data_IF_945185254563
#
_entry.id   IF_945185254563
#
_cell.length_a   1.000
_cell.length_b   1.000
_cell.length_c   1.000
_cell.angle_alpha   90.00
_cell.angle_beta   90.00
_cell.angle_gamma   90.00
#
_symmetry.space_group_name_H-M   'P 1'
#
loop_
_entity.id
_entity.type
_entity.pdbx_description
1 polymer ?
#
# COMPACT_ATOMS: atom_id res chain seq x y z
N UNK A 1 22.07 21.28 15.99
CA UNK A 1 23.46 20.43 15.53
C UNK A 1 22.78 21.13 14.09
N UNK A 2 23.25 21.95 13.59
CA UNK A 2 22.82 22.43 11.94
C UNK A 2 23.51 21.44 11.43
N UNK A 3 22.09 20.77 10.76
CA UNK A 3 22.53 19.55 9.90
C UNK A 3 21.82 20.80 8.52
N UNK A 4 23.20 20.92 8.22
CA UNK A 4 23.51 21.04 6.71
C UNK A 4 22.80 20.64 5.57
N UNK A 5 21.43 21.11 5.12
CA UNK A 5 20.31 20.84 4.51
C UNK A 5 20.86 19.75 3.03
N UNK A 6 21.15 18.67 2.24
CA UNK A 6 21.62 18.43 1.03
C UNK A 6 20.98 19.19 0.15
N UNK A 7 22.53 19.69 -0.68
CA UNK A 7 22.18 20.63 -2.06
C UNK A 7 21.70 19.56 -2.58
N UNK A 8 21.62 19.98 -4.06
CA UNK A 8 20.63 19.51 -5.09
C UNK A 8 22.23 18.31 -5.67
N UNK A 9 22.96 18.63 -5.32
CA UNK A 9 24.80 17.77 -6.10
C UNK A 9 24.63 16.61 -5.20
N UNK A 10 24.72 17.14 -3.78
CA UNK A 10 24.52 15.50 -2.72
C UNK A 10 23.56 14.92 -3.04
N UNK A 11 22.22 15.51 -3.16
CA UNK A 11 21.07 14.19 -4.27
C UNK A 11 21.39 13.45 -4.83
N UNK A 12 21.28 14.10 -5.88
CA UNK A 12 22.16 13.57 -7.44
C UNK A 12 23.65 12.44 -7.04
N UNK A 13 24.50 12.60 -6.36
CA UNK A 13 25.54 11.85 -5.92
C UNK A 13 25.22 11.02 -4.54
N UNK A 14 23.89 10.72 -4.13
CA UNK A 14 23.02 10.18 -3.44
C UNK A 14 22.13 8.90 -4.73
N UNK A 15 21.64 9.45 -5.07
CA UNK A 15 21.00 8.73 -6.73
C UNK A 15 22.03 7.45 -7.30
N UNK A 16 23.23 8.37 -7.82
CA UNK A 16 24.17 7.79 -8.33
C UNK A 16 24.54 6.87 -7.37
N UNK A 17 24.93 6.52 -6.29
CA UNK A 17 25.22 5.63 -5.39
C UNK A 17 24.27 4.42 -5.45
N UNK A 18 22.80 4.43 -5.32
CA UNK A 18 21.54 3.89 -5.35
C UNK A 18 21.83 2.93 -6.93
N UNK A 19 21.87 3.82 -7.58
CA UNK A 19 22.03 3.06 -8.82
C UNK A 19 23.39 2.19 -8.99
N UNK A 20 24.59 2.81 -8.58
CA UNK A 20 25.68 1.60 -8.65
C UNK A 20 25.46 0.56 -7.28
N UNK A 21 25.13 0.76 -6.64
CA UNK A 21 24.68 -0.59 -5.55
C UNK A 21 24.07 -1.75 -6.77
N UNK A 22 25.00 -3.07 -6.73
CA UNK A 22 24.81 -3.95 -7.28
C UNK A 22 24.00 -5.21 -7.16
N UNK A 23 23.19 -6.33 -7.73
CA UNK A 23 21.71 -6.98 -7.24
C UNK A 23 22.64 -7.73 -5.76
N UNK A 24 22.10 -7.10 -4.57
CA UNK A 24 22.34 -7.90 -3.90
C UNK A 24 23.02 -7.37 -2.48
N UNK A 25 23.52 -5.79 -2.85
CA UNK A 25 24.31 -4.41 -1.99
C UNK A 25 23.35 -3.43 -1.73
N UNK A 26 22.50 -3.37 -0.71
CA UNK A 26 21.51 -2.83 -0.09
C UNK A 26 22.28 -1.55 0.32
N UNK A 27 21.53 -0.49 -0.16
CA UNK A 27 22.27 1.13 0.66
C UNK A 27 21.78 1.22 2.31
N UNK A 28 23.25 1.42 3.18
CA UNK A 28 23.48 1.09 4.89
C UNK A 28 22.58 2.02 5.09
N UNK A 29 22.09 1.51 6.19
CA UNK A 29 20.77 2.23 7.59
C UNK A 29 21.26 3.40 7.54
N UNK A 30 22.46 3.98 8.24
CA UNK A 30 22.88 5.51 7.70
C UNK A 30 22.53 6.22 6.33
N UNK A 31 22.47 6.15 5.50
CA UNK A 31 22.35 6.32 4.36
C UNK A 31 20.85 6.42 3.78
N UNK A 32 20.00 5.43 3.97
CA UNK A 32 18.25 5.69 4.04
C UNK A 32 18.09 6.53 4.96
N UNK A 33 18.55 6.66 6.15
CA UNK A 33 18.04 7.33 7.49
C UNK A 33 18.35 8.82 7.20
N UNK A 34 19.98 8.81 6.53
CA UNK A 34 20.23 10.18 5.93
C UNK A 34 19.23 11.17 5.02
N UNK A 35 19.21 10.07 4.11
CA UNK A 35 17.92 10.58 3.04
C UNK A 35 16.78 11.20 3.75
N UNK A 36 16.28 10.05 4.34
CA UNK A 36 14.82 10.58 5.19
C UNK A 36 14.81 11.37 5.54
N UNK A 37 15.46 12.17 6.44
CA UNK A 37 15.78 12.87 7.19
C UNK A 37 15.93 14.63 6.17
N UNK A 38 16.59 14.41 5.37
CA UNK A 38 16.85 15.40 4.28
C UNK A 38 15.39 15.48 3.42
N UNK A 39 14.96 14.40 3.04
CA UNK A 39 13.12 14.20 2.85
C UNK A 39 12.17 15.10 3.33
N UNK A 40 12.33 14.37 4.68
CA UNK A 40 11.27 15.20 5.78
C UNK A 40 11.92 16.84 6.14
N UNK A 41 12.77 17.44 5.46
CA UNK A 41 13.04 19.01 5.85
C UNK A 41 12.57 19.39 4.50
N UNK A 42 13.18 18.89 3.71
CA UNK A 42 13.04 19.86 1.88
C UNK A 42 11.27 19.08 1.24
N UNK A 43 11.35 18.08 1.38
CA UNK A 43 9.95 17.56 0.23
C UNK A 43 8.69 17.57 1.46
N UNK A 44 8.40 17.05 2.57
CA UNK A 44 7.80 17.03 3.19
C UNK A 44 6.64 18.15 3.37
N UNK A 45 7.16 19.81 4.04
CA UNK A 45 6.28 20.67 4.02
C UNK A 45 5.29 20.91 2.70
N UNK A 46 5.78 20.38 1.42
CA UNK A 46 5.83 21.05 0.23
C UNK A 46 4.35 19.65 -0.33
N UNK A 47 4.65 18.39 0.12
CA UNK A 47 4.01 17.46 -0.04
C UNK A 47 2.50 17.68 0.91
N UNK A 48 2.67 18.03 1.61
CA UNK A 48 1.44 18.47 3.22
C UNK A 48 0.79 19.76 2.73
N UNK A 49 1.67 20.66 2.21
CA UNK A 49 0.66 21.64 1.91
C UNK A 49 -0.04 21.32 0.32
N UNK A 50 0.44 20.48 -0.40
CA UNK A 50 -0.37 20.19 -1.94
C UNK A 50 -1.69 19.22 -1.71
N UNK A 51 -1.17 18.68 -0.61
CA UNK A 51 -1.72 17.09 -0.54
C UNK A 51 -2.92 17.58 0.30
N UNK A 52 -2.93 18.40 1.30
CA UNK A 52 -3.59 19.22 2.40
C UNK A 52 -4.84 20.12 1.37
N UNK A 53 -4.17 20.71 0.61
CA UNK A 53 -5.41 21.69 -0.63
C UNK A 53 -5.96 21.09 -1.06
N UNK A 54 -5.31 20.09 -1.77
CA UNK A 54 -6.27 19.23 -2.64
C UNK A 54 -7.12 18.06 -2.60
N UNK A 55 -6.79 17.30 -1.13
CA UNK A 55 -7.31 15.99 -0.98
C UNK A 55 -8.27 16.30 0.63
N UNK A 56 -7.72 17.25 0.94
CA UNK A 56 -8.17 17.88 2.49
C UNK A 56 -7.86 17.04 3.43
N UNK A 57 -6.29 16.25 3.40
CA UNK A 57 -6.25 15.08 4.29
C UNK A 57 -4.94 15.57 4.87
N UNK A 58 -4.94 15.34 6.03
CA UNK A 58 -3.00 15.35 6.67
C UNK A 58 -2.26 13.60 6.30
N UNK A 59 -0.88 14.21 6.47
CA UNK A 59 -0.05 12.94 6.27
C UNK A 59 1.30 13.32 6.99
N UNK A 60 1.48 12.17 7.39
CA UNK A 60 2.94 11.61 8.41
C UNK A 60 4.20 12.29 7.59
N UNK A 61 4.83 12.73 8.43
CA UNK A 61 6.10 13.46 7.87
C UNK A 61 6.86 12.43 7.19
N UNK A 62 6.81 11.10 8.78
CA UNK A 62 8.12 10.28 8.30
C UNK A 62 7.62 8.99 7.13
N UNK A 63 6.04 9.22 7.03
CA UNK A 63 5.87 8.25 6.07
C UNK A 63 5.75 8.75 4.69
N UNK A 64 5.89 10.11 4.45
CA UNK A 64 5.97 10.85 2.92
C UNK A 64 7.44 10.52 3.11
N UNK A 65 8.59 10.67 3.97
CA UNK A 65 9.55 10.62 3.58
C UNK A 65 9.80 9.48 2.94
N UNK A 66 9.42 8.40 3.78
CA UNK A 66 9.64 6.81 3.02
C UNK A 66 8.98 6.72 2.00
N UNK A 67 7.96 6.96 1.53
CA UNK A 67 7.56 7.01 0.28
C UNK A 67 8.20 7.68 -0.46
N UNK A 68 9.17 8.76 -0.35
CA UNK A 68 10.05 9.57 -1.03
C UNK A 68 11.03 8.65 -1.72
N UNK A 69 11.89 7.78 -0.61
CA UNK A 69 12.73 7.04 -0.46
C UNK A 69 12.05 5.51 -1.67
N UNK A 70 11.52 5.21 -1.67
CA UNK A 70 10.98 4.17 -2.09
C UNK A 70 10.59 4.84 -4.01
N UNK A 71 9.81 5.54 -4.08
CA UNK A 71 9.68 6.36 -5.15
C UNK A 71 10.85 6.36 -5.85
N UNK A 72 11.78 6.92 -5.33
CA UNK A 72 13.15 7.27 -5.41
C UNK A 72 14.14 6.15 -6.21
N UNK A 73 13.71 4.75 -5.17
CA UNK A 73 14.49 3.70 -5.69
C UNK A 73 13.55 3.03 -6.98
N UNK A 74 12.36 2.80 -6.82
CA UNK A 74 11.50 2.63 -8.00
C UNK A 74 12.39 3.54 -9.74
N UNK A 75 12.19 5.39 -9.26
CA UNK A 75 12.49 5.66 -10.32
C UNK A 75 14.20 5.85 -10.54
N UNK A 76 15.01 5.06 -9.89
CA UNK A 76 16.49 5.05 -9.94
C UNK A 76 16.50 4.59 -11.45
N UNK A 77 16.02 3.18 -11.52
CA UNK A 77 15.96 2.29 -12.62
C UNK A 77 14.86 2.72 -13.99
N UNK A 78 14.17 3.47 -13.60
CA UNK A 78 12.93 3.58 -14.49
C UNK A 78 13.54 4.81 -15.40
N UNK A 79 12.49 5.46 -15.55
CA UNK A 79 12.40 6.57 -17.00
C UNK A 79 12.58 7.65 -16.75
N UNK A 80 12.46 8.23 -15.80
CA UNK A 80 12.22 9.52 -14.88
C UNK A 80 13.88 9.67 -14.24
N UNK A 81 14.65 9.06 -13.47
CA UNK A 81 15.69 8.78 -13.71
C UNK A 81 16.52 10.13 -14.45
N UNK A 82 16.19 9.88 -15.18
CA UNK A 82 17.57 11.15 -16.64
C UNK A 82 16.81 12.24 -16.04
N UNK A 83 15.54 12.87 -15.52
CA UNK A 83 15.19 13.87 -15.14
C UNK A 83 15.90 14.04 -14.05
N UNK A 84 15.61 13.84 -12.88
CA UNK A 84 16.25 13.50 -11.75
C UNK A 84 17.80 13.94 -11.67
N UNK A 85 18.05 13.62 -13.03
CA UNK A 85 19.75 13.73 -13.18
C UNK A 85 20.29 15.49 -13.29
N UNK A 86 19.09 15.08 -14.56
CA UNK A 86 19.45 17.13 -15.62
C UNK A 86 18.83 18.05 -15.15
N UNK A 87 17.51 17.61 -14.59
CA UNK A 87 16.78 18.68 -13.70
C UNK A 87 17.35 19.72 -13.30
N UNK A 88 17.24 21.48 -13.56
CA UNK A 88 17.95 22.73 -12.65
C UNK A 88 17.19 22.07 -10.97
N UNK A 89 16.19 21.77 -10.79
CA UNK A 89 15.97 21.53 -9.27
C UNK A 89 15.35 19.91 -9.45
N UNK A 90 15.91 19.13 -8.90
CA UNK A 90 15.64 17.78 -8.29
C UNK A 90 14.44 17.55 -7.09
N UNK A 91 14.80 18.16 -6.30
CA UNK A 91 14.15 18.40 -5.07
C UNK A 91 12.78 18.48 -5.55
N UNK A 92 12.49 19.85 -6.15
CA UNK A 92 10.88 20.28 -7.05
C UNK A 92 10.05 18.55 -7.87
N UNK A 93 11.46 18.44 -8.25
CA UNK A 93 10.90 17.24 -9.33
C UNK A 93 10.37 15.92 -8.56
N UNK A 94 11.12 15.98 -7.19
CA UNK A 94 10.92 14.17 -6.50
C UNK A 94 9.27 14.79 -5.89
N UNK A 95 9.47 16.30 -5.85
CA UNK A 95 8.10 16.76 -4.58
C UNK A 95 6.95 16.25 -5.60
N UNK A 96 7.14 16.60 -7.13
CA UNK A 96 5.94 16.55 -7.79
C UNK A 96 5.58 15.16 -8.13
N UNK A 97 6.75 14.32 -8.14
CA UNK A 97 6.65 12.58 -8.04
C UNK A 97 6.02 12.22 -6.84
N UNK A 98 6.57 12.45 -5.86
CA UNK A 98 5.63 11.99 -4.63
C UNK A 98 4.65 12.31 -4.39
N UNK A 99 4.22 13.64 -4.69
CA UNK A 99 2.73 13.85 -4.49
C UNK A 99 1.87 13.62 -5.31
N UNK A 100 2.30 13.33 -6.69
CA UNK A 100 1.42 12.79 -7.70
C UNK A 100 1.21 11.11 -6.94
N UNK A 101 2.15 10.12 -6.59
CA UNK A 101 2.28 8.83 -5.87
C UNK A 101 1.24 8.77 -4.97
N UNK A 102 1.21 9.82 -3.81
CA UNK A 102 0.12 10.10 -2.58
C UNK A 102 -0.92 10.10 -3.41
N UNK A 103 -1.04 11.09 -4.11
CA UNK A 103 -2.23 11.53 -4.76
C UNK A 103 -2.81 10.33 -5.54
N UNK A 104 -2.16 9.13 -5.86
CA UNK A 104 -2.59 8.10 -6.73
C UNK A 104 -3.22 6.88 -5.75
N UNK A 105 -2.24 7.05 -4.72
CA UNK A 105 -2.93 5.90 -3.38
C UNK A 105 -4.20 6.27 -2.72
N UNK A 106 -4.22 7.40 -2.68
CA UNK A 106 -5.26 8.01 -2.25
C UNK A 106 -6.77 7.89 -3.41
N UNK A 107 -6.96 8.42 -4.15
CA UNK A 107 -7.45 7.97 -4.80
C UNK A 107 -8.25 6.60 -5.43
N UNK A 108 -6.68 5.45 -5.40
CA UNK A 108 -7.11 4.24 -4.92
C UNK A 108 -7.80 3.62 -4.10
N UNK A 109 -7.72 3.85 -3.04
CA UNK A 109 -8.28 3.92 -1.73
C UNK A 109 -9.96 4.18 -1.68
N UNK A 110 -9.80 5.85 -2.15
CA UNK A 110 -10.92 5.91 -2.29
C UNK A 110 -12.35 5.07 -3.01
N UNK A 111 -11.63 4.67 -4.43
CA UNK A 111 -12.42 3.98 -5.36
C UNK A 111 -12.69 2.56 -4.75
N UNK A 112 -11.37 1.90 -4.45
CA UNK A 112 -11.89 0.49 -3.56
C UNK A 112 -12.87 0.81 -2.18
N UNK A 113 -13.08 1.93 -1.74
CA UNK A 113 -13.79 1.46 -0.57
C UNK A 113 -15.50 1.55 -1.10
N UNK A 114 -15.61 2.99 -2.36
CA UNK A 114 -16.72 2.66 -3.04
C UNK A 114 -17.00 1.67 -3.71
N UNK A 115 -16.38 0.81 -4.40
CA UNK A 115 -16.47 -0.17 -4.72
C UNK A 115 -17.04 -1.95 -3.91
N UNK A 116 -16.21 -1.72 -2.58
CA UNK A 116 -16.59 -2.27 -1.81
C UNK A 116 -18.19 -2.26 -1.38
N UNK A 117 -18.70 -0.73 -1.05
CA UNK A 117 -19.51 -0.06 -0.84
C UNK A 117 -21.01 -0.55 -1.65
N UNK A 118 -20.49 -0.45 -3.00
CA UNK A 118 -21.22 -1.23 -4.26
C UNK A 118 -21.52 -2.40 -4.54
N UNK A 119 -20.19 -3.22 -4.00
CA UNK A 119 -20.65 -4.56 -3.86
C UNK A 119 -21.64 -4.94 -2.67
N UNK A 120 -21.23 -4.50 -1.60
CA UNK A 120 -22.43 -4.43 -0.60
C UNK A 120 -23.90 -4.42 -0.29
N UNK A 121 -23.67 -3.33 -1.25
CA UNK A 121 -25.18 -2.69 -1.85
C UNK A 121 -25.90 -3.94 -2.74
N UNK A 122 -25.25 -4.08 -4.37
CA UNK A 122 -25.43 -5.84 -4.73
C UNK A 122 -25.71 -6.49 -3.73
N UNK A 123 -25.27 -6.83 -3.00
CA UNK A 123 -25.27 -8.41 -1.81
C UNK A 123 -26.93 -7.99 -0.83
N UNK A 124 -27.01 -6.76 -0.66
CA UNK A 124 -28.14 -6.66 0.23
C UNK A 124 -29.22 -6.00 -0.59
N UNK A 125 -29.29 -6.04 -2.06
CA UNK A 125 -30.68 -5.73 -2.95
C UNK A 125 -30.43 -7.31 -3.55
N UNK A 126 -29.90 -8.06 -3.21
CA UNK A 126 -29.52 -9.62 -3.67
C UNK A 126 -30.56 -10.17 -3.07
N UNK A 127 -31.85 -10.86 -3.96
CA UNK A 127 -33.24 -11.60 -3.02
C UNK A 127 -32.94 -13.48 -2.96
N UNK A 128 -31.57 -13.36 -3.29
CA UNK A 128 -31.17 -14.86 -2.39
C UNK A 128 -30.69 -14.80 -0.74
N UNK A 129 -31.11 -13.62 -0.32
CA UNK A 129 -31.18 -13.85 1.76
C UNK A 129 -32.40 -14.45 2.11
N UNK A 130 -33.75 -14.24 1.35
CA UNK A 130 -34.82 -14.44 1.51
C UNK A 130 -34.91 -15.95 1.46
N UNK A 131 -34.08 -16.55 0.84
CA UNK A 131 -34.51 -17.89 0.33
C UNK A 131 -33.77 -19.18 1.22
N UNK A 132 -33.16 -19.01 2.55
CA UNK A 132 -32.64 -19.82 3.03
C UNK A 132 -33.67 -20.01 4.23
N UNK A 133 -34.38 -21.43 4.23
CA UNK A 133 -35.08 -21.70 4.96
C UNK A 133 -35.07 -21.93 6.68
N UNK A 134 -34.94 -21.00 7.71
CA UNK A 134 -34.92 -21.03 8.58
C UNK A 134 -34.91 -22.64 9.39
N UNK A 135 -34.21 -23.78 9.87
CA UNK A 135 -34.76 -24.46 10.02
C UNK A 135 -35.50 -24.62 11.46
N UNK A 136 -36.59 -24.88 10.99
CA UNK A 136 -37.55 -25.16 12.34
C UNK A 136 -37.32 -26.78 12.41
N UNK A 137 -37.48 -26.92 13.58
CA UNK A 137 -37.19 -28.34 14.80
C UNK A 137 -37.67 -29.18 14.26
N UNK A 138 -36.82 -30.17 13.78
CA UNK A 138 -37.71 -31.78 13.16
C UNK A 138 -37.94 -32.39 14.45
N UNK A 139 -39.57 -32.21 14.86
CA UNK A 139 -39.60 -33.39 15.43
C UNK A 139 -39.54 -34.33 15.51
N UNK A 140 -38.70 -35.55 15.75
CA UNK A 140 -38.58 -36.59 15.93
C UNK A 140 -39.63 -37.26 16.56
N UNK A 141 -40.65 -37.83 15.34
CA UNK A 141 -41.90 -38.68 15.93
C UNK A 141 -41.41 -39.83 16.09
N UNK A 142 -41.12 -40.78 17.24
CA UNK A 142 -41.42 -42.24 17.87
C UNK A 142 -41.91 -42.49 16.78
N UNK A 143 -41.59 -43.97 16.26
CA UNK A 143 -41.99 -45.20 16.12
C UNK A 143 -40.61 -45.88 15.36
N UNK A 144 -40.04 -46.82 16.02
CA UNK A 144 -40.74 -47.95 16.54
C UNK A 144 -40.85 -49.27 15.86
N UNK A 145 -40.19 -50.02 15.40
CA UNK A 145 -40.41 -51.50 15.41
C UNK A 145 -38.94 -52.09 15.54
N UNK A 146 -38.53 -53.02 15.93
CA UNK A 146 -37.07 -53.83 16.17
C UNK A 146 -37.43 -55.37 14.52
N UNK A 147 -35.92 -55.64 14.19
CA UNK A 147 -35.79 -57.01 14.13
C UNK A 147 -34.30 -57.01 14.07
N UNK A 148 -34.11 -58.23 14.99
CA UNK A 148 -32.52 -58.58 14.53
C UNK A 148 -32.60 -59.67 13.31
N UNK A 149 -31.14 -59.93 13.23
CA UNK A 149 -30.49 -61.16 12.82
C UNK A 149 -29.37 -61.04 11.77
N UNK A 150 -28.36 -61.88 13.34
CA UNK A 150 -26.87 -62.86 12.77
C UNK A 150 -25.98 -62.14 11.64
N UNK A 151 -25.04 -61.68 12.11
CA UNK A 151 -23.69 -62.97 12.16
C UNK A 151 -23.05 -63.23 10.98
N UNK A 152 -22.37 -62.37 10.68
CA UNK A 152 -20.95 -64.09 10.55
C UNK A 152 -19.67 -62.70 9.41
N UNK A 153 -18.90 -63.04 10.50
CA UNK A 153 -17.64 -62.23 9.66
C UNK A 153 -16.51 -62.96 8.67
N UNK A 154 -14.96 -62.47 8.60
CA UNK A 154 -14.99 -62.21 7.22
C UNK A 154 -13.77 -63.52 6.72
N UNK A 155 -13.77 -63.44 5.48
CA UNK A 155 -12.67 -64.32 4.54
C UNK A 155 -11.69 -63.01 3.99
N UNK A 156 -10.68 -63.62 4.40
CA UNK A 156 -9.29 -62.87 4.17
C UNK A 156 -8.87 -62.92 2.45
#
# INVERSE_FOLDING_TARGET
MNDSSWSDRALRDFITRIRDLDFGMHLGEDERDGFIRQAEVRLVPEVRRRVLAEIGATIDAHGVASVAFETLEQETWGKRHTWLMVTTDPWAFLTDLVTDEVRGAYKASARSRADAKRLKGIAEASPRAELMPTPEAVEVGETGERDDVEEEDPVA
#
